data_IF_617453887299
#
_entry.id   IF_617453887299
#
_cell.length_a   1.000
_cell.length_b   1.000
_cell.length_c   1.000
_cell.angle_alpha   90.00
_cell.angle_beta   90.00
_cell.angle_gamma   90.00
#
_symmetry.space_group_name_H-M   'P 1'
#
loop_
_entity.id
_entity.type
_entity.pdbx_description
1 polymer ?
#
# COMPACT_ATOMS: atom_id res chain seq x y z
N UNK A 1 5.50 3.55 -15.87
CA UNK A 1 4.70 3.26 -14.87
C UNK A 1 5.28 2.78 -13.63
N UNK A 2 4.40 3.50 -12.30
CA UNK A 2 5.22 2.71 -11.14
C UNK A 2 3.97 2.32 -10.53
N UNK A 3 4.23 2.04 -9.14
CA UNK A 3 2.70 1.13 -8.21
C UNK A 3 3.43 1.88 -6.77
N UNK A 4 2.40 2.41 -5.68
CA UNK A 4 2.44 2.80 -4.64
C UNK A 4 1.87 2.17 -4.24
N UNK A 5 2.91 1.64 -2.92
CA UNK A 5 1.97 0.53 -1.58
C UNK A 5 1.27 2.08 -0.80
N UNK A 6 0.21 2.03 -0.48
CA UNK A 6 0.05 2.97 0.34
C UNK A 6 -0.75 2.10 1.61
N UNK A 7 -0.54 2.40 3.02
CA UNK A 7 -0.53 1.65 4.11
C UNK A 7 -1.80 2.77 5.01
N UNK A 8 -2.90 2.40 5.21
CA UNK A 8 -4.10 3.41 5.41
C UNK A 8 -4.38 2.71 7.05
N UNK A 9 -4.46 3.75 7.88
CA UNK A 9 -4.97 3.07 9.60
C UNK A 9 -5.77 4.01 9.92
N UNK A 10 -6.94 3.40 10.40
CA UNK A 10 -8.09 4.44 11.24
C UNK A 10 -8.00 4.25 12.56
N UNK A 11 -7.70 5.55 13.41
CA UNK A 11 -7.89 5.43 14.49
C UNK A 11 -8.19 6.54 15.08
N UNK A 12 -9.18 6.63 15.95
CA UNK A 12 -9.63 7.59 17.38
C UNK A 12 -10.08 8.85 15.79
N UNK A 13 -11.00 8.42 15.24
CA UNK A 13 -11.69 8.92 13.62
C UNK A 13 -11.23 9.85 12.77
N UNK A 14 -9.96 9.36 12.94
CA UNK A 14 -8.54 9.81 11.84
C UNK A 14 -7.95 8.89 11.20
N UNK A 15 -7.92 9.27 9.37
CA UNK A 15 -7.50 8.09 8.66
C UNK A 15 -5.86 8.92 8.77
N UNK A 16 -4.87 7.60 8.84
CA UNK A 16 -3.64 8.10 8.57
C UNK A 16 -2.79 6.98 7.24
N UNK A 17 -2.60 7.93 6.41
CA UNK A 17 -2.13 7.17 5.29
C UNK A 17 -0.10 7.19 5.56
N UNK A 18 0.16 6.24 4.96
CA UNK A 18 1.87 6.19 4.80
C UNK A 18 2.05 5.56 3.31
N UNK A 19 2.82 5.80 2.63
CA UNK A 19 3.97 5.36 1.56
C UNK A 19 4.60 4.45 2.10
N UNK A 20 4.24 3.06 1.28
CA UNK A 20 5.44 2.14 1.71
C UNK A 20 6.16 1.60 0.91
N UNK A 21 6.50 2.13 -0.14
CA UNK A 21 7.42 2.10 -1.63
C UNK A 21 6.59 2.05 -2.72
N UNK A 22 7.45 2.07 -3.38
CA UNK A 22 7.17 2.25 -5.08
C UNK A 22 8.06 0.82 -5.45
N UNK A 23 6.58 0.19 -6.73
CA UNK A 23 7.48 -0.38 -7.00
C UNK A 23 7.34 -0.80 -8.88
N UNK A 24 7.85 -1.71 -9.71
CA UNK A 24 7.81 -1.02 -10.79
C UNK A 24 6.45 -2.03 -11.68
N UNK A 25 6.37 -3.40 -10.79
CA UNK A 25 5.04 -3.48 -11.53
C UNK A 25 4.24 -3.61 -10.63
N UNK A 26 2.70 -4.59 -10.79
CA UNK A 26 1.90 -4.51 -9.63
C UNK A 26 2.13 -5.80 -9.17
N UNK A 27 2.28 -6.66 -9.80
CA UNK A 27 2.33 -8.28 -8.76
C UNK A 27 3.81 -7.59 -7.81
N UNK A 28 5.02 -7.15 -7.74
CA UNK A 28 5.81 -6.64 -6.63
C UNK A 28 5.11 -5.38 -6.31
N UNK A 29 4.41 -4.74 -6.22
CA UNK A 29 3.33 -3.93 -5.49
C UNK A 29 2.59 -5.30 -4.20
N UNK A 30 1.55 -5.75 -5.22
CA UNK A 30 0.86 -6.53 -4.63
C UNK A 30 1.96 -7.48 -3.63
N UNK A 31 2.98 -8.24 -4.14
CA UNK A 31 3.27 -9.48 -3.10
C UNK A 31 4.11 -8.35 -1.53
N UNK A 32 4.86 -7.06 -1.90
CA UNK A 32 4.53 -6.48 -0.49
C UNK A 32 3.51 -6.30 0.19
N UNK A 33 2.36 -5.99 -0.58
CA UNK A 33 1.22 -5.70 0.13
C UNK A 33 0.72 -7.14 0.96
N UNK A 34 0.46 -8.24 0.23
CA UNK A 34 1.08 -9.52 1.29
C UNK A 34 1.74 -9.87 2.52
N UNK A 35 3.08 -9.31 1.96
CA UNK A 35 3.83 -9.89 3.32
C UNK A 35 3.48 -8.69 4.43
N UNK A 36 3.16 -7.67 3.81
CA UNK A 36 2.55 -6.23 5.43
C UNK A 36 1.59 -7.28 5.60
N UNK A 37 0.77 -7.53 4.91
CA UNK A 37 -0.65 -8.23 5.66
C UNK A 37 -0.24 -9.31 6.77
N UNK A 38 0.44 -10.17 6.21
CA UNK A 38 1.04 -11.13 7.38
C UNK A 38 1.67 -10.47 8.35
N UNK A 39 2.39 -9.03 8.32
CA UNK A 39 2.70 -8.66 9.53
C UNK A 39 2.06 -7.81 10.05
N UNK A 40 1.17 -7.22 9.69
CA UNK A 40 -0.26 -6.14 11.23
C UNK A 40 -1.19 -7.36 11.07
N UNK A 41 -1.54 -8.31 10.21
CA UNK A 41 -2.55 -9.23 11.01
C UNK A 41 -2.13 -10.04 11.55
N UNK A 42 -1.19 -10.12 12.21
CA UNK A 42 -0.37 -11.38 12.83
C UNK A 42 -0.64 -12.65 12.96
N UNK A 43 -0.58 -12.95 11.19
CA UNK A 43 -0.78 -14.18 10.23
C UNK A 43 -1.46 -14.63 9.98
N UNK A 44 -2.06 -13.93 9.93
CA UNK A 44 -4.01 -14.40 9.71
C UNK A 44 -4.16 -13.84 8.29
N UNK A 45 -2.94 -13.51 7.49
CA UNK A 45 -2.69 -13.40 6.47
C UNK A 45 -4.03 -12.27 5.60
N UNK A 46 -4.46 -11.16 6.49
CA UNK A 46 -5.30 -10.34 6.01
C UNK A 46 -5.35 -8.76 6.79
N UNK A 47 -5.90 -7.96 6.67
CA UNK A 47 -5.54 -6.77 7.31
C UNK A 47 -6.54 -6.54 8.24
N UNK A 48 -6.48 -6.52 9.83
CA UNK A 48 -7.49 -5.60 10.87
C UNK A 48 -8.32 -4.91 10.36
N UNK A 49 -9.61 -5.03 10.98
CA UNK A 49 -10.54 -3.69 10.18
C UNK A 49 -10.27 -2.36 10.11
N UNK A 50 -9.13 -2.18 11.36
CA UNK A 50 -8.99 -0.59 11.14
C UNK A 50 -7.75 -0.70 10.33
N UNK A 51 -7.28 -1.37 9.32
CA UNK A 51 -5.84 -0.99 8.50
C UNK A 51 -6.58 -1.92 7.09
N UNK A 52 -5.91 -1.00 6.21
CA UNK A 52 -6.18 -1.59 4.88
C UNK A 52 -4.50 -0.94 4.41
N UNK A 53 -4.32 -1.87 3.02
CA UNK A 53 -2.98 -1.39 2.30
C UNK A 53 -3.96 -1.63 0.82
N UNK A 54 -2.77 -0.46 -0.08
CA UNK A 54 -3.82 -0.68 -1.97
C UNK A 54 -2.73 -0.50 -2.72
N UNK A 55 -2.74 -0.82 -3.30
CA UNK A 55 -1.51 -0.76 -4.62
C UNK A 55 -2.54 0.31 -5.65
N UNK A 56 -1.69 1.40 -5.59
CA UNK A 56 -2.07 2.48 -6.60
C UNK A 56 -1.11 2.69 -7.60
N UNK A 57 -1.69 3.00 -9.05
CA UNK A 57 -1.00 3.13 -9.90
C UNK A 57 -0.78 4.37 -10.35
N UNK A 58 0.82 5.02 -10.34
CA UNK A 58 0.94 6.45 -10.40
C UNK A 58 1.23 6.63 -11.77
N UNK A 59 1.05 7.60 -12.63
CA UNK A 59 1.32 8.20 -13.78
C UNK A 59 2.82 9.35 -13.47
N UNK A 60 3.66 9.73 -13.93
CA UNK A 60 4.36 10.56 -13.80
C UNK A 60 3.88 11.23 -14.75
N UNK A 61 3.70 12.66 -15.01
CA UNK A 61 3.77 13.07 -16.47
C UNK A 61 5.01 13.43 -16.83
N UNK A 62 4.67 13.47 -18.23
CA UNK A 62 6.10 13.78 -18.93
C UNK A 62 6.43 14.78 -18.85
N UNK A 63 8.15 15.04 -19.04
CA UNK A 63 8.53 16.25 -18.58
C UNK A 63 7.69 17.01 -19.84
N UNK A 64 7.51 18.63 -19.29
CA UNK A 64 7.20 19.33 -20.33
C UNK A 64 7.98 20.00 -21.26
N UNK A 65 9.06 19.49 -20.82
CA UNK A 65 10.14 20.36 -22.19
C UNK A 65 10.41 19.43 -23.68
#
# INVERSE_FOLDING_TARGET
MAWLLVFMTYWDGQIMTVGNGVFETHLECFAEREKLSGEVGMGHGYFPPNMQAVCMKIEFPKDPT
#
